data_IF_983168151836
#
_entry.id   IF_983168151836
#
_cell.length_a   1.000
_cell.length_b   1.000
_cell.length_c   1.000
_cell.angle_alpha   90.00
_cell.angle_beta   90.00
_cell.angle_gamma   90.00
#
_symmetry.space_group_name_H-M   'P 1'
#
loop_
_entity.id
_entity.type
_entity.pdbx_description
1 polymer ?
#
# COMPACT_ATOMS: atom_id res chain seq x y z
N UNK A 1 19.87 -15.80 -54.34
CA UNK A 1 19.52 -15.04 -53.31
C UNK A 1 18.22 -16.01 -52.39
N UNK A 2 18.60 -16.17 -51.07
CA UNK A 2 17.85 -17.06 -49.85
C UNK A 2 17.69 -16.96 -48.80
N UNK A 3 16.22 -16.25 -48.37
CA UNK A 3 16.35 -15.76 -47.21
C UNK A 3 16.62 -16.75 -45.78
N UNK A 4 17.68 -16.41 -44.90
CA UNK A 4 18.08 -17.46 -43.75
C UNK A 4 16.76 -16.69 -43.15
N UNK A 5 15.87 -18.01 -42.36
CA UNK A 5 14.63 -18.38 -41.56
C UNK A 5 15.94 -18.04 -40.04
N UNK A 6 15.31 -17.02 -39.51
CA UNK A 6 15.57 -17.11 -37.67
C UNK A 6 14.89 -18.09 -37.04
N UNK A 7 15.72 -18.64 -36.71
CA UNK A 7 15.28 -20.30 -35.44
C UNK A 7 15.12 -19.27 -34.55
N UNK A 8 13.81 -19.47 -33.89
CA UNK A 8 13.29 -18.58 -32.93
C UNK A 8 14.05 -19.92 -31.31
N UNK A 9 14.98 -19.53 -31.14
CA UNK A 9 15.71 -20.37 -29.45
C UNK A 9 14.21 -20.80 -28.71
N UNK A 10 13.58 -21.97 -28.84
CA UNK A 10 12.71 -22.34 -27.74
C UNK A 10 13.67 -22.71 -26.47
N UNK A 11 13.30 -21.85 -25.52
CA UNK A 11 14.14 -22.03 -24.35
C UNK A 11 13.54 -23.43 -23.64
N UNK A 12 14.70 -24.18 -23.24
CA UNK A 12 14.88 -25.67 -22.87
C UNK A 12 13.88 -24.85 -21.27
N UNK A 13 13.00 -26.31 -21.17
CA UNK A 13 12.39 -26.16 -20.04
C UNK A 13 12.76 -26.53 -18.82
N UNK A 14 14.32 -26.65 -18.76
CA UNK A 14 15.17 -26.66 -17.52
C UNK A 14 15.95 -25.39 -16.74
N UNK A 15 16.25 -24.71 -18.48
CA UNK A 15 16.63 -23.37 -18.62
C UNK A 15 15.80 -22.55 -17.80
N UNK A 16 14.56 -22.31 -18.49
CA UNK A 16 13.29 -21.91 -17.31
C UNK A 16 13.07 -22.23 -16.17
N UNK A 17 13.18 -23.26 -15.66
CA UNK A 17 12.74 -23.50 -13.76
C UNK A 17 14.01 -22.80 -13.66
N UNK A 18 15.28 -22.94 -13.92
CA UNK A 18 16.25 -22.51 -13.38
C UNK A 18 16.41 -20.85 -13.24
N UNK A 19 15.67 -20.19 -14.41
CA UNK A 19 15.78 -18.75 -14.52
C UNK A 19 14.44 -18.64 -13.78
N UNK A 20 13.47 -19.43 -13.61
CA UNK A 20 12.64 -18.89 -12.37
C UNK A 20 13.10 -19.02 -10.84
N UNK A 21 14.16 -20.06 -10.83
CA UNK A 21 14.66 -20.23 -9.52
C UNK A 21 15.84 -19.46 -9.32
N UNK A 22 15.95 -18.85 -10.08
CA UNK A 22 17.49 -17.61 -9.91
C UNK A 22 16.70 -16.28 -10.02
N UNK A 23 15.72 -16.01 -10.40
CA UNK A 23 14.66 -14.88 -9.98
C UNK A 23 14.20 -15.07 -8.73
N UNK A 24 13.91 -16.24 -8.41
CA UNK A 24 12.93 -16.75 -6.85
C UNK A 24 13.96 -16.59 -5.99
N UNK A 25 15.21 -16.39 -5.72
CA UNK A 25 16.35 -16.85 -4.88
C UNK A 25 17.03 -15.33 -5.23
N UNK A 26 16.31 -14.02 -5.94
CA UNK A 26 17.48 -12.69 -6.38
C UNK A 26 19.00 -12.84 -6.83
N UNK A 27 19.37 -14.43 -7.19
CA UNK A 27 20.08 -14.33 -8.24
C UNK A 27 19.80 -13.78 -9.89
N UNK A 28 19.44 -12.30 -9.69
CA UNK A 28 19.80 -11.52 -10.80
C UNK A 28 21.44 -11.55 -11.11
N UNK A 29 21.73 -12.17 -12.56
CA UNK A 29 22.65 -11.52 -13.23
C UNK A 29 22.37 -9.83 -13.43
N UNK A 30 22.77 -9.24 -12.42
CA UNK A 30 22.62 -7.61 -12.75
C UNK A 30 23.36 -6.88 -13.89
N UNK A 31 22.68 -6.61 -14.29
CA UNK A 31 23.68 -6.09 -15.75
C UNK A 31 25.00 -5.16 -15.06
N UNK A 32 25.96 -5.60 -15.32
CA UNK A 32 27.10 -5.35 -14.46
C UNK A 32 27.50 -3.67 -15.10
N UNK A 33 27.23 -3.23 -16.06
CA UNK A 33 27.32 -2.00 -16.81
C UNK A 33 26.50 -0.93 -16.06
N UNK A 34 26.75 -0.22 -15.01
CA UNK A 34 25.70 0.72 -14.44
C UNK A 34 25.23 1.88 -15.98
N UNK A 35 25.95 2.19 -17.09
CA UNK A 35 25.79 2.82 -18.60
C UNK A 35 24.39 2.11 -19.47
N UNK A 36 25.06 0.75 -19.61
CA UNK A 36 23.87 -0.01 -20.33
C UNK A 36 22.38 0.05 -19.48
N UNK A 37 22.57 -0.19 -18.20
CA UNK A 37 21.00 -0.45 -17.45
C UNK A 37 20.45 1.09 -17.56
N UNK A 38 21.46 2.44 -17.37
CA UNK A 38 20.98 3.29 -17.49
C UNK A 38 20.33 3.68 -18.90
N UNK A 39 20.96 2.93 -19.93
CA UNK A 39 20.62 3.65 -21.18
C UNK A 39 19.54 2.23 -21.54
N UNK A 40 19.33 1.10 -21.12
CA UNK A 40 17.65 0.49 -21.13
C UNK A 40 16.59 1.43 -20.74
N UNK A 41 16.87 1.82 -19.02
CA UNK A 41 16.02 2.45 -18.49
C UNK A 41 15.75 3.67 -19.38
N UNK A 42 16.23 4.13 -19.95
CA UNK A 42 15.76 5.70 -20.99
C UNK A 42 15.20 4.62 -21.89
N UNK A 43 15.50 3.68 -22.98
CA UNK A 43 14.64 3.27 -24.04
C UNK A 43 13.55 2.49 -23.97
N UNK A 44 13.07 1.64 -22.81
CA UNK A 44 12.17 0.94 -22.42
C UNK A 44 10.96 1.92 -22.09
N UNK A 45 11.37 3.11 -21.15
CA UNK A 45 10.35 4.05 -20.69
C UNK A 45 9.55 4.29 -21.60
N UNK A 46 10.00 5.18 -22.87
CA UNK A 46 9.51 5.10 -24.08
C UNK A 46 8.46 4.30 -24.50
N UNK A 47 8.66 3.66 -24.72
CA UNK A 47 7.79 2.10 -25.27
C UNK A 47 6.66 1.58 -24.02
N UNK A 48 7.05 1.85 -23.02
CA UNK A 48 5.88 2.18 -21.99
C UNK A 48 4.95 2.69 -21.95
N UNK A 49 5.26 4.23 -22.35
CA UNK A 49 4.41 5.83 -22.15
C UNK A 49 4.00 5.40 -23.52
N UNK A 50 4.16 4.69 -24.34
CA UNK A 50 3.57 4.82 -25.87
C UNK A 50 1.96 3.49 -25.88
N UNK A 51 2.62 2.32 -25.17
CA UNK A 51 1.54 1.34 -24.93
C UNK A 51 0.59 1.75 -24.23
N UNK A 52 0.96 2.60 -22.86
CA UNK A 52 -0.04 3.28 -21.89
C UNK A 52 -0.78 4.48 -23.38
N UNK A 53 -0.15 5.09 -23.64
CA UNK A 53 -1.08 6.19 -24.49
C UNK A 53 -1.70 5.34 -25.89
N UNK A 54 -1.79 4.48 -26.10
CA UNK A 54 -2.29 3.68 -26.94
C UNK A 54 -3.55 2.66 -26.92
N UNK A 55 -3.89 2.75 -25.23
CA UNK A 55 -4.98 1.88 -24.79
C UNK A 55 -6.17 2.96 -24.45
N UNK A 56 -6.03 4.08 -24.49
CA UNK A 56 -6.72 5.25 -24.21
C UNK A 56 -7.81 5.92 -26.23
N UNK A 57 -8.80 5.02 -25.40
CA UNK A 57 -9.76 5.60 -27.04
C UNK A 57 -9.96 7.21 -26.96
N UNK A 58 -9.98 7.88 -28.32
CA UNK A 58 -10.83 9.03 -28.73
C UNK A 58 -11.32 9.68 -27.64
N UNK A 59 -10.72 10.37 -27.21
CA UNK A 59 -12.08 11.26 -26.43
C UNK A 59 -11.92 11.51 -24.75
N UNK A 60 -11.14 12.53 -24.13
CA UNK A 60 -11.03 13.18 -23.12
C UNK A 60 -9.64 14.16 -22.71
N UNK A 61 -10.03 15.43 -22.93
CA UNK A 61 -9.21 16.33 -22.75
C UNK A 61 -7.89 16.09 -22.63
N UNK A 62 -6.88 16.88 -22.72
CA UNK A 62 -5.78 17.30 -22.06
C UNK A 62 -5.54 17.48 -20.88
N UNK A 63 -5.68 16.24 -19.61
CA UNK A 63 -5.46 16.66 -18.65
C UNK A 63 -3.64 17.31 -18.13
N UNK A 64 -3.88 18.72 -17.49
CA UNK A 64 -2.55 18.96 -17.59
C UNK A 64 -1.59 18.30 -16.25
N UNK A 65 -0.95 17.14 -16.87
CA UNK A 65 0.45 16.80 -15.97
C UNK A 65 1.04 17.81 -14.72
N UNK A 66 0.19 17.78 -13.31
CA UNK A 66 1.17 18.25 -12.60
C UNK A 66 2.52 17.14 -12.09
N UNK A 67 3.50 17.84 -12.48
CA UNK A 67 4.76 17.53 -12.23
C UNK A 67 4.71 17.15 -10.83
N UNK A 68 5.23 15.88 -10.32
CA UNK A 68 5.51 14.88 -9.19
C UNK A 68 6.73 15.79 -8.89
N UNK A 69 5.68 16.84 -7.53
CA UNK A 69 7.01 17.11 -7.00
C UNK A 69 7.98 16.58 -6.53
N UNK A 70 9.40 16.85 -6.73
CA UNK A 70 10.51 15.68 -6.05
C UNK A 70 10.52 16.24 -4.16
N UNK A 71 10.08 15.01 -3.49
CA UNK A 71 9.62 15.02 -1.97
C UNK A 71 11.22 16.08 -1.54
N UNK A 72 11.13 17.21 -1.26
CA UNK A 72 11.99 17.92 -0.53
C UNK A 72 11.80 17.87 0.73
N UNK A 73 13.36 18.09 1.12
CA UNK A 73 13.94 17.83 2.32
C UNK A 73 13.30 19.29 3.34
N UNK A 74 13.36 18.85 4.69
CA UNK A 74 13.20 20.09 5.67
C UNK A 74 13.94 21.49 5.23
N UNK A 75 14.00 22.53 5.35
CA UNK A 75 14.59 23.70 5.27
C UNK A 75 15.71 23.52 6.69
N UNK A 76 17.04 23.29 5.82
CA UNK A 76 18.27 23.47 7.08
C UNK A 76 19.06 22.61 7.10
N UNK A 77 20.15 22.32 8.47
CA UNK A 77 21.21 21.29 8.57
C UNK A 77 20.48 20.17 8.63
N UNK A 78 21.22 19.29 8.17
CA UNK A 78 20.87 18.14 9.13
C UNK A 78 20.91 17.46 10.30
N UNK A 79 19.90 17.50 11.23
CA UNK A 79 19.91 17.41 12.63
C UNK A 79 20.38 16.14 12.80
N UNK A 80 21.14 16.36 14.40
CA UNK A 80 20.79 14.61 14.78
C UNK A 80 19.38 14.37 14.96
N UNK A 81 19.02 13.31 14.98
CA UNK A 81 17.88 12.45 14.39
C UNK A 81 17.35 11.97 16.12
N UNK A 82 18.56 11.39 16.93
CA UNK A 82 18.38 11.18 18.31
C UNK A 82 17.99 12.18 18.92
N UNK A 83 18.53 13.90 18.76
CA UNK A 83 17.91 15.13 19.48
C UNK A 83 16.53 15.07 19.26
N UNK A 84 15.84 14.88 18.37
CA UNK A 84 14.44 15.22 17.58
C UNK A 84 13.67 14.52 18.33
N UNK A 85 12.50 15.71 18.77
CA UNK A 85 11.39 14.77 19.02
C UNK A 85 10.43 13.93 17.90
N UNK A 86 9.97 12.70 18.16
CA UNK A 86 9.85 12.16 17.34
C UNK A 86 8.85 12.50 16.06
N UNK A 87 8.06 13.38 16.35
CA UNK A 87 7.14 13.91 14.86
C UNK A 87 8.40 14.78 14.07
N UNK A 88 9.26 15.31 14.82
CA UNK A 88 10.45 15.94 13.73
C UNK A 88 11.26 14.80 13.00
N UNK A 89 11.59 13.50 14.03
CA UNK A 89 11.99 12.28 13.25
C UNK A 89 11.34 11.87 12.11
N UNK A 90 9.97 11.52 12.29
CA UNK A 90 9.33 11.06 11.31
C UNK A 90 9.23 11.78 10.14
N UNK A 91 9.33 13.34 10.40
CA UNK A 91 9.08 14.64 9.25
C UNK A 91 10.71 14.24 8.18
N UNK A 92 11.53 14.28 9.43
CA UNK A 92 13.04 13.87 8.34
C UNK A 92 13.24 12.36 7.62
N UNK A 93 12.14 11.53 8.40
CA UNK A 93 12.57 10.10 7.71
C UNK A 93 11.35 9.77 6.51
N UNK A 94 10.26 10.04 6.80
CA UNK A 94 9.08 9.83 5.89
C UNK A 94 8.49 10.99 4.81
N UNK A 95 9.37 12.45 5.25
CA UNK A 95 9.36 13.58 4.38
C UNK A 95 7.98 13.73 3.68
N UNK A 96 7.48 14.00 2.86
CA UNK A 96 6.25 14.13 2.34
C UNK A 96 4.87 13.20 3.17
N UNK A 97 5.42 12.09 2.72
CA UNK A 97 4.80 10.59 3.56
C UNK A 97 4.50 10.94 4.45
N UNK A 98 5.30 11.59 5.49
CA UNK A 98 4.71 11.59 7.18
C UNK A 98 3.00 12.30 6.93
N UNK A 99 1.91 11.90 7.53
CA UNK A 99 0.92 12.52 7.89
C UNK A 99 0.23 12.74 8.73
N UNK A 100 0.54 14.04 9.51
CA UNK A 100 0.38 13.73 10.94
C UNK A 100 -1.25 14.12 11.41
N UNK A 101 -1.24 13.85 12.92
CA UNK A 101 -2.57 13.49 13.32
C UNK A 101 -3.28 14.51 12.84
N UNK A 102 -3.29 16.06 13.12
CA UNK A 102 -3.98 17.01 12.33
C UNK A 102 -4.30 16.74 10.94
N UNK A 103 -3.84 15.96 10.15
CA UNK A 103 -3.93 16.09 9.00
C UNK A 103 -4.57 15.01 8.57
N UNK A 104 -4.91 13.42 9.87
CA UNK A 104 -5.97 12.95 9.95
C UNK A 104 -7.17 13.34 10.44
N UNK A 105 -7.41 14.44 11.14
CA UNK A 105 -8.50 14.79 11.63
C UNK A 105 -9.23 15.72 10.44
N UNK A 106 -8.50 16.55 9.75
CA UNK A 106 -8.85 17.41 8.73
C UNK A 106 -9.72 16.13 7.41
N UNK A 107 -9.11 15.00 7.54
CA UNK A 107 -9.57 14.29 6.12
C UNK A 107 -11.07 13.70 6.35
N UNK A 108 -11.10 13.47 8.16
CA UNK A 108 -11.84 12.44 8.53
C UNK A 108 -13.25 13.52 8.86
N UNK A 109 -12.99 15.09 8.89
CA UNK A 109 -13.47 16.07 9.53
C UNK A 109 -14.17 15.81 11.54
N UNK A 110 -12.70 15.39 11.91
CA UNK A 110 -13.05 14.91 13.61
C UNK A 110 -12.03 16.51 14.18
N UNK A 111 -13.10 16.54 15.51
CA UNK A 111 -11.79 17.18 16.32
C UNK A 111 -12.04 16.24 17.70
N UNK A 112 -11.05 15.66 17.87
CA UNK A 112 -10.69 15.13 19.13
C UNK A 112 -10.19 16.47 20.09
N UNK A 113 -11.20 16.00 21.02
CA UNK A 113 -10.73 16.68 22.13
C UNK A 113 -9.12 16.87 22.86
N UNK A 114 -8.54 17.85 23.63
CA UNK A 114 -7.15 18.02 23.52
C UNK A 114 -6.74 16.56 24.18
N UNK A 115 -7.19 15.94 25.12
CA UNK A 115 -6.45 14.91 25.86
C UNK A 115 -6.68 13.71 25.36
N UNK A 116 -7.51 13.55 24.06
CA UNK A 116 -7.65 12.23 23.14
C UNK A 116 -6.45 12.77 22.37
N UNK A 117 -6.00 14.00 21.45
CA UNK A 117 -5.84 14.08 21.00
C UNK A 117 -4.10 13.76 21.02
N UNK A 118 -4.11 14.32 22.48
CA UNK A 118 -2.62 14.23 23.26
C UNK A 118 -2.32 12.49 23.57
N UNK A 119 -2.87 11.62 23.47
CA UNK A 119 -3.18 10.24 24.00
C UNK A 119 -2.65 9.88 22.92
N UNK A 120 -3.32 9.59 21.34
CA UNK A 120 -3.08 9.58 20.41
C UNK A 120 -1.53 9.88 19.60
N UNK A 121 -1.24 11.34 19.81
CA UNK A 121 0.23 11.73 19.96
C UNK A 121 1.27 10.65 20.48
N UNK A 122 0.98 10.60 21.90
CA UNK A 122 1.56 10.08 22.71
C UNK A 122 2.12 8.48 22.16
N UNK A 123 0.68 7.79 21.70
CA UNK A 123 0.74 6.47 20.88
C UNK A 123 1.82 6.72 20.14
N UNK A 124 1.92 7.75 18.92
CA UNK A 124 2.62 8.04 18.08
C UNK A 124 4.14 8.14 18.32
N UNK A 125 4.28 8.76 19.54
CA UNK A 125 6.10 9.30 19.82
C UNK A 125 6.53 8.03 20.57
N UNK A 126 5.59 6.61 20.82
CA UNK A 126 6.04 5.56 21.36
C UNK A 126 6.52 4.84 19.99
N UNK A 127 5.09 4.86 18.64
CA UNK A 127 4.99 3.60 17.65
C UNK A 127 6.65 3.97 16.70
N UNK A 128 7.27 5.47 16.71
CA UNK A 128 8.46 6.42 16.22
C UNK A 128 9.41 5.63 16.89
N UNK A 129 9.91 5.82 18.19
CA UNK A 129 10.35 5.20 18.94
C UNK A 129 10.85 3.98 19.07
N UNK A 130 9.69 3.37 19.25
CA UNK A 130 10.23 1.60 19.08
C UNK A 130 10.70 1.26 17.13
N UNK A 131 10.24 1.72 16.39
CA UNK A 131 10.11 1.88 15.40
C UNK A 131 11.58 1.98 14.82
N UNK A 132 12.61 2.94 15.36
CA UNK A 132 13.85 3.42 15.30
C UNK A 132 14.95 2.66 16.02
N UNK A 133 14.53 1.83 17.00
CA UNK A 133 14.84 0.55 18.00
C UNK A 133 14.77 -0.32 17.60
N UNK A 134 14.32 -0.75 16.18
CA UNK A 134 14.70 -1.85 15.83
C UNK A 134 16.08 -2.38 15.67
N UNK A 135 16.27 -3.59 14.96
CA UNK A 135 17.66 -4.20 14.28
C UNK A 135 17.55 -3.44 13.06
N UNK A 136 16.70 -3.54 12.27
CA UNK A 136 16.45 -3.52 10.68
C UNK A 136 16.94 -1.37 10.85
N UNK A 137 16.94 -0.59 11.74
CA UNK A 137 16.48 0.66 11.93
C UNK A 137 17.90 1.22 12.38
N UNK A 138 18.25 0.67 13.67
CA UNK A 138 18.51 1.31 14.69
C UNK A 138 20.67 1.56 14.36
N UNK A 139 21.29 0.98 13.39
CA UNK A 139 22.65 1.26 12.79
C UNK A 139 22.66 2.19 11.99
N UNK A 140 21.54 2.53 11.28
CA UNK A 140 21.60 3.98 10.50
C UNK A 140 21.12 4.95 11.69
N UNK A 141 20.32 4.72 12.49
CA UNK A 141 20.22 5.88 13.52
C UNK A 141 20.94 6.44 14.47
N UNK A 142 22.13 5.41 14.78
CA UNK A 142 22.79 5.51 15.40
C UNK A 142 23.92 6.54 14.79
N UNK A 143 23.80 6.14 13.40
CA UNK A 143 25.34 6.94 12.50
C UNK A 143 24.50 8.05 11.80
N UNK A 144 23.57 8.42 12.25
CA UNK A 144 22.63 10.24 11.63
C UNK A 144 22.53 9.59 10.20
N UNK A 145 22.66 8.57 9.51
CA UNK A 145 22.04 8.13 8.54
C UNK A 145 20.76 8.20 7.55
N UNK A 146 20.66 9.76 7.68
CA UNK A 146 18.87 9.94 7.40
C UNK A 146 18.72 9.35 6.21
N UNK A 147 19.56 9.37 4.95
CA UNK A 147 19.44 9.31 3.86
C UNK A 147 19.32 7.93 3.68
N UNK A 148 19.65 7.05 4.34
CA UNK A 148 19.82 5.15 4.48
C UNK A 148 17.89 5.02 4.70
N UNK A 149 17.97 5.59 6.27
CA UNK A 149 16.30 5.55 6.92
C UNK A 149 15.38 5.73 5.92
N UNK A 150 15.96 7.39 4.91
CA UNK A 150 14.88 7.57 3.55
C UNK A 150 14.32 6.83 3.25
N UNK A 151 15.39 6.08 2.47
CA UNK A 151 15.66 4.76 1.18
C UNK A 151 14.88 3.96 2.23
N UNK A 152 14.95 3.48 3.24
CA UNK A 152 14.61 1.81 3.80
C UNK A 152 12.55 2.46 3.96
N UNK A 153 12.89 3.51 4.20
CA UNK A 153 10.96 4.17 4.67
C UNK A 153 10.26 4.18 3.27
N UNK A 154 11.40 4.21 2.07
CA UNK A 154 10.54 5.22 0.66
C UNK A 154 9.42 4.08 0.01
N UNK A 155 9.02 3.29 0.62
CA UNK A 155 7.52 2.64 0.37
C UNK A 155 6.88 2.60 1.35
N UNK A 156 7.00 3.27 2.78
CA UNK A 156 6.31 3.01 3.56
C UNK A 156 5.19 4.49 3.74
N UNK A 157 4.31 4.31 4.14
CA UNK A 157 3.40 5.47 4.92
C UNK A 157 2.95 5.09 6.20
N UNK A 158 3.10 6.30 7.30
CA UNK A 158 2.40 6.09 8.67
C UNK A 158 0.93 6.92 8.44
N UNK A 159 0.17 5.75 8.97
CA UNK A 159 -1.31 5.88 8.94
C UNK A 159 -1.82 5.71 10.51
N UNK A 160 -3.05 6.94 10.60
CA UNK A 160 -3.89 6.92 11.85
C UNK A 160 -4.98 6.29 11.67
N UNK A 161 -5.20 5.06 12.01
CA UNK A 161 -6.57 4.12 12.07
C UNK A 161 -7.53 4.43 12.86
N UNK A 162 -8.41 5.89 12.59
CA UNK A 162 -9.24 6.54 13.89
C UNK A 162 -10.85 5.01 13.82
N UNK A 163 -11.05 5.13 14.47
CA UNK A 163 -12.46 4.25 14.14
C UNK A 163 -13.81 4.77 13.80
N UNK A 164 -13.64 5.90 13.94
CA UNK A 164 -14.96 7.09 13.48
C UNK A 164 -14.49 8.24 12.65
N UNK A 165 -15.62 8.57 12.24
CA UNK A 165 -15.19 10.02 10.60
C UNK A 165 -16.19 10.60 11.01
N UNK A 166 -16.91 12.26 10.38
CA UNK A 166 -17.71 13.12 10.93
C UNK A 166 -18.26 13.10 9.08
N UNK A 167 -19.70 12.72 9.30
CA UNK A 167 -20.70 12.42 8.32
C UNK A 167 -21.51 13.26 8.67
N UNK A 168 -22.45 13.94 7.50
CA UNK A 168 -23.49 15.31 8.03
C UNK A 168 -23.38 15.67 9.81
N UNK A 169 -22.45 16.08 9.77
CA UNK A 169 -22.07 16.72 11.42
C UNK A 169 -22.16 16.14 12.47
N UNK A 170 -22.28 14.09 12.45
CA UNK A 170 -22.32 13.55 13.54
C UNK A 170 -21.44 12.49 12.93
N UNK A 171 -20.87 11.97 14.26
CA UNK A 171 -19.66 10.90 14.38
C UNK A 171 -20.39 9.67 14.04
N UNK A 172 -19.57 9.01 12.87
CA UNK A 172 -20.44 7.45 12.80
C UNK A 172 -18.96 6.60 12.33
N UNK A 173 -19.11 5.37 12.67
CA UNK A 173 -18.26 4.67 12.70
C UNK A 173 -17.62 4.18 11.93
N UNK A 174 -16.24 4.15 11.58
CA UNK A 174 -15.92 3.89 9.92
C UNK A 174 -16.23 2.72 9.49
N UNK A 175 -16.66 2.20 8.48
CA UNK A 175 -16.79 1.06 7.48
C UNK A 175 -16.68 1.32 6.27
N UNK A 176 -17.05 0.48 5.48
CA UNK A 176 -17.53 0.31 4.11
C UNK A 176 -18.46 1.05 3.76
N UNK A 177 -19.53 1.27 4.34
CA UNK A 177 -20.66 2.19 4.39
C UNK A 177 -20.57 3.56 4.57
N UNK A 178 -19.83 4.04 5.71
CA UNK A 178 -19.39 5.37 5.96
C UNK A 178 -18.35 6.14 5.35
N UNK A 179 -17.08 5.18 4.94
CA UNK A 179 -16.50 5.84 3.75
C UNK A 179 -16.61 5.68 2.59
N UNK A 180 -18.14 5.44 2.03
CA UNK A 180 -18.71 5.30 0.48
C UNK A 180 -19.31 6.40 0.73
N UNK A 181 -19.92 7.07 1.49
CA UNK A 181 -20.49 7.99 2.10
C UNK A 181 -20.14 9.39 2.43
N UNK A 182 -19.14 9.42 3.03
CA UNK A 182 -18.28 10.30 3.27
C UNK A 182 -17.21 10.70 2.20
N UNK A 183 -16.42 9.23 1.03
CA UNK A 183 -15.79 9.82 0.33
C UNK A 183 -16.07 9.21 -0.97
N UNK A 184 -17.51 9.77 -1.76
CA UNK A 184 -18.06 8.99 -2.61
C UNK A 184 -17.16 9.42 -4.33
N UNK A 185 -16.36 10.01 -3.97
CA UNK A 185 -15.19 10.71 -4.91
C UNK A 185 -14.34 9.03 -5.72
N UNK A 186 -14.09 8.48 -4.23
CA UNK A 186 -13.21 6.91 -4.21
C UNK A 186 -13.81 5.70 -5.08
N UNK A 187 -15.23 5.92 -5.00
CA UNK A 187 -16.13 5.09 -5.39
C UNK A 187 -17.09 5.25 -7.01
N UNK A 188 -17.32 3.78 -7.34
CA UNK A 188 -18.32 4.20 -8.35
C UNK A 188 -19.83 4.85 -8.44
N UNK A 189 -20.52 5.48 -8.64
CA UNK A 189 -21.72 5.89 -8.63
C UNK A 189 -22.48 4.74 -8.19
N UNK A 190 -23.33 4.84 -7.39
CA UNK A 190 -24.64 3.86 -7.16
C UNK A 190 -25.70 3.70 -8.10
N UNK A 191 -25.65 2.21 -8.28
CA UNK A 191 -26.23 1.89 -9.67
C UNK A 191 -27.75 1.43 -8.72
N UNK A 192 -29.28 1.77 -9.47
CA UNK A 192 -30.50 1.31 -8.90
C UNK A 192 -30.20 0.18 -8.61
N UNK A 193 -29.52 -0.88 -8.54
CA UNK A 193 -29.46 -2.39 -7.92
C UNK A 193 -28.10 -1.85 -6.85
N UNK A 194 -28.88 -2.34 -6.13
CA UNK A 194 -27.89 -2.08 -4.63
C UNK A 194 -26.72 -3.42 -5.03
N UNK A 195 -25.10 -2.96 -4.73
CA UNK A 195 -24.18 -3.63 -4.92
C UNK A 195 -23.90 -4.83 -4.35
N UNK A 196 -23.42 -6.20 -4.73
CA UNK A 196 -23.40 -7.52 -3.98
C UNK A 196 -23.00 -7.37 -2.07
N UNK A 197 -21.96 -6.63 -2.26
CA UNK A 197 -21.34 -6.59 -1.03
C UNK A 197 -22.25 -5.57 0.26
N UNK A 198 -22.87 -4.89 -0.14
CA UNK A 198 -24.13 -4.40 0.73
C UNK A 198 -25.05 -4.79 1.36
N UNK A 199 -25.48 -6.50 1.29
CA UNK A 199 -25.92 -7.01 1.90
C UNK A 199 -25.19 -7.98 2.31
N UNK A 200 -23.78 -7.77 3.16
CA UNK A 200 -23.05 -8.79 3.81
C UNK A 200 -22.76 -8.05 4.83
N UNK A 201 -22.51 -8.26 6.18
CA UNK A 201 -21.98 -7.75 7.59
C UNK A 201 -21.04 -7.04 7.55
N UNK A 202 -20.10 -7.28 6.61
CA UNK A 202 -18.44 -6.64 6.88
C UNK A 202 -19.01 -5.60 5.68
N UNK A 203 -20.14 -5.04 5.29
CA UNK A 203 -20.23 -3.36 4.95
C UNK A 203 -19.95 -2.59 5.93
N UNK A 204 -20.93 -2.99 6.68
CA UNK A 204 -21.13 -1.81 8.04
C UNK A 204 -20.45 -2.51 9.24
N UNK A 205 -19.17 -3.15 9.23
CA UNK A 205 -18.02 -4.11 10.46
C UNK A 205 -17.20 -2.82 10.67
N UNK A 206 -17.21 -2.13 11.46
CA UNK A 206 -16.69 -0.92 11.57
C UNK A 206 -14.71 -1.39 12.26
N UNK A 207 -13.67 -0.61 12.09
CA UNK A 207 -12.49 -0.30 12.45
C UNK A 207 -12.94 -0.20 14.10
N UNK A 208 -11.93 -1.49 14.52
CA UNK A 208 -12.32 -1.93 16.02
C UNK A 208 -11.54 -0.57 16.80
N UNK A 209 -10.26 -0.31 16.84
CA UNK A 209 -9.94 0.29 17.87
C UNK A 209 -9.03 1.54 16.82
N UNK A 210 -8.73 2.30 17.65
CA UNK A 210 -7.58 3.29 16.97
C UNK A 210 -6.31 3.33 17.28
N UNK A 211 -5.56 3.14 16.02
CA UNK A 211 -3.88 2.59 16.49
C UNK A 211 -3.02 3.58 14.73
N UNK A 212 -1.64 3.79 15.26
CA UNK A 212 -0.38 4.29 14.65
C UNK A 212 -0.77 2.20 13.83
N UNK A 213 -0.42 2.67 12.46
CA UNK A 213 0.02 1.90 11.74
C UNK A 213 1.57 2.38 10.76
N UNK A 214 2.52 1.09 10.05
CA UNK A 214 3.09 1.75 8.98
C UNK A 214 2.71 0.41 7.68
N UNK A 215 2.14 1.08 6.79
CA UNK A 215 1.51 0.55 5.67
C UNK A 215 2.57 0.51 4.79
N UNK A 216 3.27 -0.80 4.30
CA UNK A 216 3.77 -0.22 3.06
C UNK A 216 2.82 -0.44 1.60
N UNK A 217 3.36 0.53 0.83
CA UNK A 217 2.92 0.86 -0.74
C UNK A 217 3.16 -0.37 -1.67
N UNK A 218 4.17 -0.86 -1.00
CA UNK A 218 4.49 -2.60 -2.03
C UNK A 218 3.89 -3.81 -1.48
N UNK A 219 3.58 -3.77 -2.46
CA UNK A 219 2.54 -5.72 -2.17
C UNK A 219 3.48 -6.99 -2.30
N UNK A 220 3.20 -7.94 -1.57
CA UNK A 220 3.66 -9.34 -1.36
C UNK A 220 2.64 -9.98 -1.97
N UNK A 221 3.18 -10.63 -3.16
CA UNK A 221 2.80 -11.60 -4.18
C UNK A 221 2.69 -13.08 -3.37
N UNK A 222 0.91 -13.52 -3.04
CA UNK A 222 0.84 -14.48 -2.35
C UNK A 222 0.46 -15.63 -3.05
N UNK A 223 0.56 -15.73 -4.31
CA UNK A 223 -0.34 -16.64 -5.67
C UNK A 223 0.30 -18.23 -5.09
N UNK A 224 1.70 -18.63 -4.77
CA UNK A 224 2.22 -19.69 -4.70
C UNK A 224 2.49 -19.85 -3.20
N UNK A 225 2.58 -18.77 -1.92
CA UNK A 225 2.31 -19.36 -0.73
C UNK A 225 1.15 -18.34 -0.10
N UNK A 226 0.74 -19.22 1.17
CA UNK A 226 -0.28 -18.84 2.53
C UNK A 226 0.32 -17.13 2.49
N UNK A 227 -0.66 -15.99 2.69
CA UNK A 227 -0.26 -14.81 2.90
C UNK A 227 0.31 -15.16 4.65
N UNK A 228 -0.21 -15.65 5.32
CA UNK A 228 0.33 -16.14 6.53
C UNK A 228 1.74 -15.72 6.75
N UNK A 229 2.37 -16.79 6.23
CA UNK A 229 3.68 -16.97 6.07
C UNK A 229 4.45 -15.98 5.25
N UNK A 230 4.30 -15.35 4.43
CA UNK A 230 4.46 -14.03 3.93
C UNK A 230 4.79 -13.42 4.93
N UNK A 231 3.39 -12.85 5.75
CA UNK A 231 3.33 -11.28 6.98
C UNK A 231 4.13 -12.24 7.71
N UNK A 232 4.39 -13.53 8.17
CA UNK A 232 5.35 -13.83 9.74
C UNK A 232 7.08 -13.44 9.17
N UNK A 233 7.08 -13.76 7.89
CA UNK A 233 8.45 -13.50 6.96
C UNK A 233 8.76 -11.83 7.48
N UNK A 234 8.04 -11.12 6.69
CA UNK A 234 8.20 -9.89 7.10
C UNK A 234 8.02 -8.83 7.83
N UNK A 235 7.40 -9.45 8.84
CA UNK A 235 7.54 -8.83 10.50
C UNK A 235 9.08 -9.24 11.04
N UNK A 236 9.54 -10.51 10.87
CA UNK A 236 10.30 -11.17 11.33
C UNK A 236 12.08 -10.39 10.70
N UNK A 237 11.92 -10.19 9.22
CA UNK A 237 12.61 -9.08 8.51
C UNK A 237 13.01 -7.68 9.15
N UNK A 238 11.54 -7.07 9.93
CA UNK A 238 11.72 -6.22 10.47
C UNK A 238 12.40 -6.06 12.39
N UNK A 239 12.68 -7.62 12.90
CA UNK A 239 13.11 -7.88 13.71
C UNK A 239 11.76 -8.07 15.16
N UNK A 240 10.44 -7.94 14.28
CA UNK A 240 9.00 -8.35 15.18
C UNK A 240 8.70 -9.52 15.36
N UNK A 241 7.66 -9.60 16.17
CA UNK A 241 6.96 -10.99 16.54
C UNK A 241 6.27 -11.06 15.39
N UNK A 242 5.77 -12.39 14.76
CA UNK A 242 5.32 -12.54 13.59
C UNK A 242 3.64 -12.03 13.37
N UNK A 243 3.34 -11.88 14.40
CA UNK A 243 1.90 -11.08 14.36
C UNK A 243 1.68 -9.58 14.44
N UNK A 244 2.71 -8.97 14.72
CA UNK A 244 3.18 -7.75 14.26
C UNK A 244 2.89 -7.70 12.66
N UNK A 245 3.11 -8.28 11.93
CA UNK A 245 2.48 -8.41 10.74
C UNK A 245 1.40 -8.81 9.86
N UNK A 246 0.55 -7.92 10.42
CA UNK A 246 -0.99 -7.74 9.50
C UNK A 246 -1.47 -7.72 7.63
N UNK A 247 -2.51 -8.53 7.54
CA UNK A 247 -2.74 -8.09 6.71
C UNK A 247 -3.93 -7.09 6.74
N UNK A 248 -4.25 -6.50 6.26
CA UNK A 248 -5.75 -5.41 6.22
C UNK A 248 -7.06 -6.48 6.27
N UNK A 249 -8.29 -5.87 6.44
CA UNK A 249 -9.29 -6.48 6.22
C UNK A 249 -10.01 -5.01 4.95
N UNK A 250 -11.28 -5.66 4.68
CA UNK A 250 -11.43 -4.86 3.46
C UNK A 250 -11.53 -3.27 4.01
N UNK A 251 -12.14 -3.03 4.99
CA UNK A 251 -12.28 -1.56 5.80
C UNK A 251 -10.86 -0.51 5.67
N UNK A 252 -9.80 -1.19 6.85
CA UNK A 252 -8.65 -1.13 6.69
C UNK A 252 -7.97 -0.48 5.44
N UNK A 253 -8.16 -1.30 4.40
CA UNK A 253 -7.78 -1.39 2.85
C UNK A 253 -8.02 0.16 2.12
N UNK A 254 -9.42 0.01 2.34
CA UNK A 254 -10.19 1.14 1.82
C UNK A 254 -9.91 2.56 2.23
N UNK A 255 -9.72 2.54 3.60
CA UNK A 255 -9.73 3.44 4.60
C UNK A 255 -8.33 4.13 4.33
N UNK A 256 -7.01 3.48 4.46
CA UNK A 256 -5.74 3.78 3.94
C UNK A 256 -5.63 3.96 2.46
N UNK A 257 -6.31 3.74 1.87
CA UNK A 257 -6.06 4.00 0.52
C UNK A 257 -7.11 5.35 0.19
N UNK A 258 -7.91 5.96 1.16
CA UNK A 258 -8.74 7.02 1.03
C UNK A 258 -7.57 7.84 1.72
N UNK A 259 -7.45 7.68 2.71
CA UNK A 259 -6.35 9.02 3.47
C UNK A 259 -5.05 8.86 3.16
N UNK A 260 -4.56 8.38 2.39
CA UNK A 260 -3.43 7.95 1.67
C UNK A 260 -3.58 9.06 0.68
N UNK A 261 -4.58 8.84 -0.19
CA UNK A 261 -4.96 9.81 -1.44
C UNK A 261 -5.14 11.29 -1.00
N UNK A 262 -5.95 11.34 -0.19
CA UNK A 262 -6.57 12.58 0.68
C UNK A 262 -4.97 13.14 0.64
N UNK A 263 -4.16 12.63 1.83
CA UNK A 263 -3.27 13.48 2.64
C UNK A 263 -2.02 13.51 1.50
N UNK A 264 -2.19 13.14 0.44
CA UNK A 264 -0.66 12.69 -0.28
C UNK A 264 -1.51 14.01 -2.03
N UNK A 265 -2.61 13.15 -2.29
CA UNK A 265 -2.83 13.75 -3.32
C UNK A 265 -2.21 12.53 -4.70
N UNK A 266 -2.15 11.81 -3.78
CA UNK A 266 -1.34 10.77 -4.74
C UNK A 266 -2.19 8.98 -4.68
N UNK A 267 -2.47 8.44 -5.68
CA UNK A 267 -2.79 7.11 -5.74
C UNK A 267 -1.61 6.04 -5.15
N UNK A 268 -1.16 6.05 -4.40
CA UNK A 268 0.03 5.06 -4.18
C UNK A 268 -0.18 3.92 -4.32
N UNK A 269 -1.82 3.18 -3.79
CA UNK A 269 -2.00 1.88 -3.64
C UNK A 269 -2.44 1.56 -4.63
N UNK A 270 -2.98 2.55 -5.93
CA UNK A 270 -3.62 1.93 -7.47
C UNK A 270 -2.54 1.68 -8.38
N UNK A 271 -1.69 0.45 -7.95
CA UNK A 271 -1.13 -0.46 -8.96
C UNK A 271 -2.26 -1.26 -9.41
N UNK A 272 -1.39 -2.36 -10.45
CA UNK A 272 -2.55 -3.09 -10.92
C UNK A 272 -2.79 -4.63 -10.54
N UNK A 273 -3.01 -4.21 -8.98
CA UNK A 273 -2.78 -6.05 -8.22
C UNK A 273 -4.35 -5.40 -7.45
N UNK A 274 -4.64 -6.44 -7.33
CA UNK A 274 -5.98 -7.17 -6.23
C UNK A 274 -5.65 -7.14 -5.25
N UNK A 275 -6.36 -6.22 -3.90
CA UNK A 275 -5.24 -6.07 -2.55
C UNK A 275 -6.82 -7.55 -2.26
N UNK A 276 -5.98 -8.44 -1.73
CA UNK A 276 -6.14 -9.73 -0.91
C UNK A 276 -6.27 -8.89 0.40
N UNK A 277 -7.62 -9.34 0.88
CA UNK A 277 -7.83 -8.88 2.36
C UNK A 277 -8.22 -10.17 2.88
N UNK A 278 -8.23 -9.81 4.52
CA UNK A 278 -8.76 -11.08 5.20
C UNK A 278 -10.72 -11.23 5.45
N UNK A 279 -11.39 -10.08 4.68
CA UNK A 279 -12.60 -10.09 5.36
C UNK A 279 -13.02 -11.34 3.99
N UNK A 280 -13.55 -12.43 4.71
CA UNK A 280 -14.33 -13.20 4.61
C UNK A 280 -15.98 -13.40 4.38
N UNK A 281 -16.34 -13.81 3.56
CA UNK A 281 -17.90 -14.01 3.64
C UNK A 281 -18.62 -15.39 2.84
N UNK A 282 -20.27 -15.21 3.21
CA UNK A 282 -20.82 -16.60 2.31
C UNK A 282 -21.93 -15.69 2.01
N UNK A 283 -22.38 -16.19 0.51
CA UNK A 283 -23.40 -15.88 -0.14
C UNK A 283 -24.79 -16.23 0.16
N UNK A 284 -24.22 -17.49 1.11
CA UNK A 284 -25.39 -18.78 1.88
C UNK A 284 -24.83 -19.08 2.91
N UNK A 285 -25.88 -19.52 4.05
CA UNK A 285 -25.00 -19.69 5.63
C UNK A 285 -24.28 -20.88 5.26
N UNK A 286 -24.59 -22.01 4.55
CA UNK A 286 -24.09 -23.18 4.20
C UNK A 286 -22.80 -22.99 2.99
N UNK A 287 -22.78 -21.97 2.07
CA UNK A 287 -22.06 -22.18 1.05
C UNK A 287 -20.51 -21.13 1.38
N UNK A 288 -19.48 -21.96 0.08
CA UNK A 288 -18.63 -21.49 0.33
C UNK A 288 -17.97 -20.29 0.73
N UNK A 289 -16.83 -20.52 1.37
CA UNK A 289 -16.29 -19.09 2.16
C UNK A 289 -15.49 -18.12 0.92
N UNK A 290 -15.88 -17.30 1.05
CA UNK A 290 -15.73 -16.43 -0.06
C UNK A 290 -14.59 -14.86 0.30
N UNK A 291 -13.19 -14.38 -0.31
CA UNK A 291 -12.79 -13.35 0.10
C UNK A 291 -13.59 -12.32 -0.57
N UNK A 292 -12.70 -10.71 0.05
CA UNK A 292 -13.93 -10.04 -0.26
C UNK A 292 -11.81 -9.36 -1.41
N UNK A 293 -11.87 -8.81 -2.17
CA UNK A 293 -10.69 -7.83 -2.90
C UNK A 293 -10.88 -6.63 -3.14
N UNK A 294 -9.90 -5.62 -2.79
CA UNK A 294 -9.87 -4.32 -2.95
C UNK A 294 -8.99 -3.95 -4.02
N UNK A 295 -9.46 -3.04 -5.49
CA UNK A 295 -8.52 -2.55 -6.49
C UNK A 295 -9.08 -1.30 -7.05
N UNK A 296 -7.71 -0.23 -6.97
CA UNK A 296 -7.84 0.84 -6.74
C UNK A 296 -7.41 1.04 -8.45
N UNK A 297 -8.37 1.70 -9.33
CA UNK A 297 -8.16 2.56 -10.68
C UNK A 297 -8.60 3.73 -10.62
N UNK A 298 -7.12 4.43 -11.28
CA UNK A 298 -7.59 5.95 -11.35
C UNK A 298 -8.51 6.33 -10.51
N UNK A 299 -7.92 6.50 -9.05
CA UNK A 299 -9.17 7.52 -7.66
C UNK A 299 -9.95 6.35 -7.36
N UNK A 300 -10.06 5.47 -8.64
CA UNK A 300 -11.59 4.62 -8.14
C UNK A 300 -11.50 3.27 -7.45
N UNK A 301 -11.95 2.74 -6.48
CA UNK A 301 -11.70 1.50 -5.95
C UNK A 301 -13.31 0.62 -6.12
N UNK A 302 -12.54 -0.33 -6.37
CA UNK A 302 -13.76 -1.44 -6.43
C UNK A 302 -13.99 -2.83 -5.98
N UNK A 303 -14.38 -3.08 -5.23
CA UNK A 303 -14.84 -4.25 -4.42
C UNK A 303 -15.21 -5.72 -5.20
N UNK A 304 -14.05 -6.89 -5.36
CA UNK A 304 -14.65 -7.93 -5.96
C UNK A 304 -14.50 -8.99 -4.78
N UNK A 305 -15.15 -10.39 -4.89
CA UNK A 305 -15.54 -11.18 -4.21
C UNK A 305 -15.15 -12.58 -4.92
N UNK A 306 -14.23 -13.74 -4.25
CA UNK A 306 -13.85 -14.59 -5.16
C UNK A 306 -13.74 -15.76 -3.94
N UNK A 307 -14.19 -17.13 -4.12
CA UNK A 307 -13.62 -18.09 -3.70
C UNK A 307 -12.68 -18.68 -3.78
N UNK A 308 -11.49 -19.11 -2.53
CA UNK A 308 -10.33 -19.28 -1.87
C UNK A 308 -9.46 -17.68 -2.46
N UNK A 309 -7.92 -17.84 -2.33
CA UNK A 309 -7.27 -17.32 -3.06
C UNK A 309 -7.44 -17.69 -4.17
N UNK A 310 -7.29 -16.44 -5.22
CA UNK A 310 -7.42 -16.35 -6.48
C UNK A 310 -6.33 -17.13 -7.56
N UNK A 311 -6.50 -18.30 -7.73
CA UNK A 311 -5.64 -18.92 -9.16
C UNK A 311 -5.74 -18.51 -10.55
N UNK A 312 -5.95 -16.77 -10.69
CA UNK A 312 -6.09 -16.64 -12.11
C UNK A 312 -5.29 -17.32 -13.04
N UNK A 313 -5.43 -17.57 -14.04
CA UNK A 313 -4.02 -18.04 -15.14
C UNK A 313 -3.85 -16.80 -15.82
N UNK A 314 -2.30 -16.79 -15.49
CA UNK A 314 -1.24 -16.07 -16.24
C UNK A 314 -1.44 -15.03 -17.14
N UNK A 315 -2.45 -15.23 -17.87
CA UNK A 315 -2.74 -14.35 -18.79
C UNK A 315 -3.68 -12.86 -18.61
N UNK A 316 -4.29 -12.71 -17.13
CA UNK A 316 -4.57 -11.87 -16.63
C UNK A 316 -3.69 -11.17 -15.59
N UNK A 317 -3.75 -9.62 -15.67
CA UNK A 317 -2.14 -8.94 -15.04
C UNK A 317 -2.67 -8.80 -13.30
N UNK A 318 -3.52 -8.68 -13.22
CA UNK A 318 -4.47 -8.38 -11.70
C UNK A 318 -3.97 -9.54 -10.80
N UNK A 319 -2.96 -10.29 -10.29
CA UNK A 319 -2.01 -11.10 -9.24
C UNK A 319 -2.62 -10.96 -7.99
N UNK A 320 -3.12 -11.56 -7.03
CA UNK A 320 -3.12 -10.87 -5.65
C UNK A 320 -2.45 -10.87 -5.09
N UNK A 321 -2.53 -9.65 -4.19
CA UNK A 321 -1.03 -9.41 -3.66
C UNK A 321 -1.78 -8.74 -2.28
N UNK A 322 -0.84 -9.25 -1.05
CA UNK A 322 -1.56 -8.48 0.60
C UNK A 322 -0.26 -7.17 0.87
N UNK A 323 -1.00 -5.93 1.00
CA UNK A 323 -0.37 -4.88 1.03
C UNK A 323 -0.39 -4.81 3.04
N UNK A 324 0.98 -5.05 3.46
CA UNK A 324 0.92 -5.23 4.86
C UNK A 324 1.28 -4.55 5.49
N UNK A 325 0.83 -4.60 6.30
CA UNK A 325 0.92 -2.89 7.84
C UNK A 325 1.83 -3.78 9.18
N UNK A 326 2.57 -2.74 9.63
CA UNK A 326 3.37 -3.24 10.69
C UNK A 326 2.36 -2.61 11.61
N UNK A 327 2.07 -3.04 12.80
CA UNK A 327 1.45 -3.03 14.31
C UNK A 327 1.90 -3.50 15.46
N UNK A 328 2.85 -2.35 16.58
CA UNK A 328 3.15 -3.36 17.38
C UNK A 328 2.40 -3.03 18.79
N UNK A 329 2.51 -4.20 19.43
CA UNK A 329 1.41 -4.41 20.56
C UNK A 329 2.02 -2.99 21.42
N UNK A 330 0.55 -2.76 21.75
CA UNK A 330 0.43 -1.93 23.04
C UNK A 330 1.69 -2.71 24.41
N UNK A 331 1.92 -2.02 24.42
CA UNK A 331 3.01 -2.23 26.10
C UNK A 331 2.77 -2.05 27.26
#
# INVERSE_FOLDING_TARGET
MTIATDVAETMDREALVQAILNLENDVEDQVTDPALAFDLAGHIKVHVDELVALGAGPGSGKLKRKKTKKARPPKGPIPRLEALPPVDQARWIFMERYIPLERHEDILGLKLPSEVFAEYQKSFDRFITDLLLLPRTIQAVEKNAIPALQKQFATCVLVFRAPELIHNDEAVPVSVESLRDAFPSYFYKRKKKANWFEAHDFYREPIKAPRWVLCDTEHMNCTLRRPERKLAGYARDWGLPEDCGLQKNLVEDLYDRILVGEALEEDLFARTVNSLTTTGYRTRKKGAQRLAFAVQKVHKVTIHGKVGVPHWKAKRRHWPGVYPSLAFHES
#
